data_IF_437355911394
#
_entry.id   IF_437355911394
#
_cell.length_a   1.000
_cell.length_b   1.000
_cell.length_c   1.000
_cell.angle_alpha   90.00
_cell.angle_beta   90.00
_cell.angle_gamma   90.00
#
_symmetry.space_group_name_H-M   'P 1'
#
loop_
_entity.id
_entity.type
_entity.pdbx_description
1 polymer ?
#
# COMPACT_ATOMS: atom_id res chain seq x y z
N UNK A 1 6.47 -18.64 -0.33
CA UNK A 1 7.08 -17.51 -0.73
C UNK A 1 8.59 -16.75 -1.01
N UNK A 2 9.47 -17.19 0.37
CA UNK A 2 10.43 -17.38 0.70
C UNK A 2 11.34 -18.02 1.11
N UNK A 3 12.49 -18.23 0.54
CA UNK A 3 12.84 -19.49 0.85
C UNK A 3 13.51 -19.52 2.07
N UNK A 4 13.79 -18.70 2.74
CA UNK A 4 14.72 -18.16 4.17
C UNK A 4 13.76 -17.40 5.24
N UNK A 5 13.55 -17.88 6.18
CA UNK A 5 13.16 -16.52 6.90
C UNK A 5 13.86 -15.84 7.75
N UNK A 6 13.45 -14.86 7.39
CA UNK A 6 13.77 -13.25 7.77
C UNK A 6 14.69 -13.44 9.54
N UNK A 7 15.79 -12.65 9.84
CA UNK A 7 16.14 -12.78 11.25
C UNK A 7 14.78 -12.05 11.84
N UNK A 8 14.68 -12.93 12.83
CA UNK A 8 13.29 -12.28 13.53
C UNK A 8 13.79 -11.24 14.72
N UNK A 9 13.24 -10.02 14.66
CA UNK A 9 13.48 -9.13 15.90
C UNK A 9 13.15 -9.93 17.22
N UNK A 10 13.43 -9.72 18.18
CA UNK A 10 13.43 -9.80 20.17
C UNK A 10 11.41 -8.89 20.62
N UNK A 11 10.97 -9.51 21.35
CA UNK A 11 10.40 -8.62 22.02
C UNK A 11 10.91 -7.80 22.92
N UNK A 12 10.79 -6.54 23.12
CA UNK A 12 11.63 -5.86 24.35
C UNK A 12 11.06 -5.64 25.51
N UNK A 13 9.23 -5.54 25.32
CA UNK A 13 8.55 -5.47 26.29
C UNK A 13 6.88 -5.88 25.79
N UNK A 14 6.40 -6.16 26.45
CA UNK A 14 4.96 -6.72 26.66
C UNK A 14 3.60 -6.21 27.84
N UNK A 15 2.73 -5.43 27.44
CA UNK A 15 1.86 -5.08 28.21
C UNK A 15 0.71 -5.62 28.10
N UNK A 16 -0.35 -5.55 29.09
CA UNK A 16 -1.74 -6.00 28.94
C UNK A 16 -3.01 -5.07 29.15
N UNK A 17 -3.90 -4.94 28.54
CA UNK A 17 -4.62 -4.11 28.48
C UNK A 17 -5.89 -4.44 29.30
N UNK A 18 -6.29 -4.39 30.36
CA UNK A 18 -7.45 -5.65 30.55
C UNK A 18 -8.82 -4.55 30.34
N UNK A 19 -8.23 -3.21 29.95
CA UNK A 19 -10.17 -2.47 29.39
C UNK A 19 -10.42 -3.04 28.15
N UNK A 20 -9.60 -2.59 27.11
CA UNK A 20 -9.52 -3.02 26.11
C UNK A 20 -9.05 -4.61 25.86
N UNK A 21 -8.80 -5.55 26.74
CA UNK A 21 -8.33 -6.75 26.29
C UNK A 21 -7.36 -7.17 25.22
N UNK A 22 -6.60 -6.05 25.54
CA UNK A 22 -5.10 -6.33 24.65
C UNK A 22 -4.02 -6.70 25.11
N UNK A 23 -3.11 -7.41 24.66
CA UNK A 23 -1.63 -7.69 24.67
C UNK A 23 -1.03 -6.67 23.38
N UNK A 24 -0.01 -5.88 24.02
CA UNK A 24 0.91 -4.88 23.76
C UNK A 24 2.09 -5.01 23.42
N UNK A 25 2.83 -5.80 22.55
CA UNK A 25 4.18 -5.49 22.48
C UNK A 25 4.74 -4.46 21.63
N UNK A 26 5.98 -4.28 22.38
CA UNK A 26 6.86 -3.54 21.73
C UNK A 26 8.41 -4.78 21.00
N UNK A 27 8.58 -4.19 19.60
CA UNK A 27 10.01 -5.07 19.30
C UNK A 27 10.91 -4.68 19.28
N UNK A 28 12.38 -5.24 19.33
CA UNK A 28 13.44 -4.25 18.89
C UNK A 28 13.91 -3.62 18.12
N UNK A 29 13.28 -3.47 16.92
CA UNK A 29 13.46 -2.64 15.77
C UNK A 29 12.25 -1.45 16.19
N UNK A 30 11.24 -1.21 17.79
CA UNK A 30 10.62 -0.21 17.95
C UNK A 30 9.15 -0.08 17.43
N UNK A 31 8.84 -1.37 15.96
CA UNK A 31 7.53 -1.68 15.99
C UNK A 31 6.55 -1.91 17.46
N UNK A 32 5.56 -1.26 17.28
CA UNK A 32 4.54 -1.73 18.63
C UNK A 32 3.65 -2.72 17.27
N UNK A 33 3.42 -3.91 18.30
CA UNK A 33 2.41 -4.97 17.75
C UNK A 33 0.99 -4.96 18.92
N UNK A 34 -0.18 -4.58 18.34
CA UNK A 34 -1.34 -4.82 19.62
C UNK A 34 -2.36 -6.23 18.84
N UNK A 35 -2.06 -7.15 19.88
CA UNK A 35 -2.82 -7.91 19.83
C UNK A 35 -4.31 -8.44 20.74
N UNK A 36 -5.20 -8.55 19.75
CA UNK A 36 -6.85 -8.75 20.52
C UNK A 36 -7.42 -9.82 20.05
N UNK A 37 -7.35 -10.47 21.17
CA UNK A 37 -8.42 -11.75 21.02
C UNK A 37 -9.86 -11.76 20.23
N UNK A 38 -10.40 -12.13 19.35
CA UNK A 38 -11.94 -12.13 19.08
C UNK A 38 -12.96 -13.52 19.06
N UNK A 39 -13.68 -13.28 19.59
CA UNK A 39 -14.57 -14.38 18.90
C UNK A 39 -16.08 -14.20 17.56
N UNK A 40 -15.39 -13.44 16.95
CA UNK A 40 -16.59 -13.25 16.16
C UNK A 40 -16.57 -13.75 14.51
N UNK A 41 -15.28 -14.69 14.94
CA UNK A 41 -14.79 -15.32 13.52
C UNK A 41 -13.63 -15.88 13.66
N UNK A 42 -13.90 -17.48 14.12
CA UNK A 42 -13.02 -18.93 14.25
C UNK A 42 -11.63 -18.78 13.27
N UNK A 43 -12.12 -18.88 11.99
CA UNK A 43 -11.32 -19.00 10.77
C UNK A 43 -10.79 -17.68 9.97
N UNK A 44 -10.48 -16.38 11.42
CA UNK A 44 -10.10 -15.76 10.13
C UNK A 44 -9.01 -14.55 11.31
N UNK A 45 -8.08 -14.06 10.76
CA UNK A 45 -6.99 -13.52 11.43
C UNK A 45 -6.90 -11.70 10.59
N UNK A 46 -7.04 -10.76 10.95
CA UNK A 46 -6.99 -9.50 10.47
C UNK A 46 -5.76 -8.85 11.00
N UNK A 47 -5.00 -8.32 10.37
CA UNK A 47 -4.20 -7.39 10.59
C UNK A 47 -4.24 -6.04 9.86
N UNK A 48 -3.76 -5.03 10.66
CA UNK A 48 -3.35 -3.79 9.85
C UNK A 48 -2.60 -2.84 10.73
N UNK A 49 -1.46 -2.43 9.72
CA UNK A 49 -0.62 -1.49 10.32
C UNK A 49 -0.97 -0.29 9.68
N UNK A 50 -0.16 0.75 10.53
CA UNK A 50 -0.85 2.08 9.84
C UNK A 50 0.89 2.90 10.55
N UNK A 51 1.29 3.68 9.90
CA UNK A 51 2.11 4.76 9.89
C UNK A 51 2.13 6.16 9.72
N UNK A 52 2.08 7.31 10.59
CA UNK A 52 2.17 8.65 9.61
C UNK A 52 3.17 9.13 9.06
N UNK A 53 2.07 9.94 7.96
CA UNK A 53 3.40 10.48 6.86
C UNK A 53 2.87 10.64 5.49
N UNK A 54 2.22 9.25 4.71
CA UNK A 54 1.81 9.35 3.32
C UNK A 54 2.33 9.97 2.55
N UNK A 55 1.13 10.57 1.63
CA UNK A 55 2.01 11.50 0.48
C UNK A 55 2.56 12.93 0.95
N UNK A 56 1.70 13.31 1.95
CA UNK A 56 2.18 14.89 2.12
C UNK A 56 3.42 14.70 2.40
N UNK A 57 4.23 14.03 2.72
CA UNK A 57 6.03 14.17 3.23
C UNK A 57 6.61 14.27 1.94
N UNK A 58 6.10 14.10 0.55
CA UNK A 58 6.41 14.86 -0.57
C UNK A 58 6.28 15.93 -1.02
N UNK A 59 6.95 16.87 -1.71
CA UNK A 59 6.39 18.11 -2.59
C UNK A 59 5.51 18.06 -3.27
N UNK A 60 4.49 19.15 -3.85
CA UNK A 60 3.58 19.40 -4.84
C UNK A 60 3.81 18.87 -5.92
N UNK A 61 5.34 19.24 -6.29
CA UNK A 61 6.02 19.31 -8.08
C UNK A 61 5.61 17.69 -8.17
N UNK A 62 5.79 16.74 -7.23
CA UNK A 62 5.49 15.54 -7.31
C UNK A 62 4.12 14.68 -7.59
N UNK A 63 3.41 15.36 -7.34
CA UNK A 63 1.80 15.32 -7.53
C UNK A 63 1.52 13.86 -8.40
N UNK A 64 2.46 14.42 -10.10
CA UNK A 64 2.29 13.26 -11.03
C UNK A 64 2.49 11.86 -10.49
N UNK A 65 3.65 11.63 -10.25
CA UNK A 65 4.33 10.25 -9.40
C UNK A 65 3.27 9.76 -8.16
N UNK A 66 3.17 10.83 -7.11
CA UNK A 66 2.00 10.34 -5.86
C UNK A 66 0.90 9.81 -6.48
N UNK A 67 0.47 10.25 -7.47
CA UNK A 67 -0.70 9.68 -8.35
C UNK A 67 -0.47 7.87 -9.42
N UNK A 68 0.75 7.78 -9.20
CA UNK A 68 1.16 6.33 -10.01
C UNK A 68 1.58 5.51 -8.73
N UNK A 69 1.36 5.88 -7.35
CA UNK A 69 2.19 4.66 -6.04
C UNK A 69 1.42 3.42 -6.15
N UNK A 70 0.30 3.54 -6.71
CA UNK A 70 -1.17 2.11 -6.61
C UNK A 70 -0.59 1.31 -7.38
N UNK A 71 0.84 2.06 -8.38
CA UNK A 71 0.95 1.09 -9.95
C UNK A 71 2.12 -0.17 -9.28
N UNK A 72 2.91 0.33 -8.10
CA UNK A 72 3.99 -0.70 -7.63
C UNK A 72 3.01 -2.18 -7.29
N UNK A 73 1.95 -2.13 -7.13
CA UNK A 73 1.50 -3.13 -6.57
C UNK A 73 1.03 -4.40 -7.97
N UNK A 74 1.52 -3.61 -9.07
CA UNK A 74 1.20 -4.51 -10.69
C UNK A 74 2.59 -4.83 -10.59
N UNK A 75 3.53 -4.76 -9.76
CA UNK A 75 4.63 -5.29 -10.57
C UNK A 75 4.60 -6.71 -9.87
N UNK A 76 4.16 -7.21 -8.31
CA UNK A 76 4.52 -8.57 -7.87
C UNK A 76 5.11 -8.27 -6.37
N UNK A 77 5.93 -9.54 -5.97
CA UNK A 77 6.78 -9.27 -4.89
C UNK A 77 7.81 -9.98 -5.29
N UNK A 78 9.04 -9.45 -4.36
CA UNK A 78 10.05 -10.61 -4.73
C UNK A 78 10.52 -10.79 -5.85
N UNK A 79 10.28 -12.36 -6.39
CA UNK A 79 10.94 -13.21 -7.37
C UNK A 79 9.41 -13.51 -7.91
N UNK A 80 8.38 -12.60 -7.48
CA UNK A 80 7.25 -13.16 -8.44
C UNK A 80 6.55 -12.07 -8.73
N UNK A 81 6.33 -12.24 -10.68
CA UNK A 81 5.08 -10.81 -10.95
C UNK A 81 4.09 -11.24 -10.27
N UNK A 82 3.19 -10.29 -10.72
CA UNK A 82 1.33 -10.27 -10.11
C UNK A 82 0.84 -12.06 -10.28
N UNK A 83 1.03 -12.38 -11.75
CA UNK A 83 0.27 -13.34 -11.81
C UNK A 83 0.99 -14.93 -11.60
N UNK A 84 2.00 -14.72 -11.15
CA UNK A 84 3.07 -15.74 -10.24
C UNK A 84 2.59 -15.43 -8.86
N UNK A 85 2.84 -14.91 -8.57
CA UNK A 85 2.05 -14.49 -7.26
C UNK A 85 0.64 -15.17 -6.84
N UNK A 86 -0.07 -14.82 -7.50
CA UNK A 86 -1.44 -14.78 -7.52
C UNK A 86 -1.89 -17.00 -7.68
N UNK A 87 -1.19 -17.10 -8.58
CA UNK A 87 -0.73 -18.58 -8.64
C UNK A 87 0.03 -19.31 -7.32
N UNK A 88 0.77 -18.97 -6.98
CA UNK A 88 1.44 -19.29 -5.38
C UNK A 88 0.79 -19.25 -4.67
N UNK A 89 -0.35 -18.53 -4.63
CA UNK A 89 -1.38 -17.92 -3.41
C UNK A 89 -2.44 -19.03 -3.73
N UNK A 90 -2.77 -19.72 -5.17
CA UNK A 90 -4.18 -20.72 -5.00
C UNK A 90 -4.20 -21.48 -3.91
N UNK A 91 -5.02 -21.78 -3.58
CA UNK A 91 -5.25 -22.80 -2.39
C UNK A 91 -5.08 -22.33 -1.11
N UNK A 92 -4.90 -20.65 -1.07
CA UNK A 92 -4.42 -20.19 0.39
C UNK A 92 -5.07 -18.93 0.87
N UNK A 93 -5.92 -19.11 1.61
CA UNK A 93 -6.65 -17.97 2.59
C UNK A 93 -5.83 -16.80 3.12
N UNK A 94 -5.09 -16.02 2.10
CA UNK A 94 -4.03 -14.99 2.60
C UNK A 94 -3.96 -13.87 1.86
N UNK A 95 -3.96 -12.54 2.31
CA UNK A 95 -3.95 -11.77 1.27
C UNK A 95 -3.31 -10.37 2.27
N UNK A 96 -2.33 -9.52 1.60
CA UNK A 96 -1.94 -8.28 2.01
C UNK A 96 -2.11 -7.42 0.90
N UNK A 97 -2.44 -5.61 1.18
CA UNK A 97 -2.55 -4.60 1.06
C UNK A 97 -1.97 -3.82 0.97
N UNK A 98 -1.24 -2.45 0.73
CA UNK A 98 -1.00 -1.54 0.94
C UNK A 98 -1.94 -0.22 0.26
N UNK A 99 -1.37 1.27 1.13
CA UNK A 99 -2.01 2.68 0.76
C UNK A 99 -1.45 3.21 1.51
N UNK A 100 -0.87 4.16 0.51
CA UNK A 100 -0.80 5.65 0.71
C UNK A 100 -1.21 6.60 0.58
N UNK A 101 -2.01 7.00 1.72
CA UNK A 101 -3.20 8.29 1.86
C UNK A 101 -2.39 9.45 1.93
N UNK A 102 -3.33 10.79 2.23
CA UNK A 102 -2.39 11.77 2.38
C UNK A 102 -1.48 11.64 3.49
N UNK A 103 -1.96 11.60 4.71
CA UNK A 103 -1.35 11.66 5.97
C UNK A 103 -1.06 10.59 6.96
N UNK A 104 -1.33 9.29 5.98
CA UNK A 104 -0.60 8.14 6.72
C UNK A 104 -0.51 6.71 5.53
N UNK A 105 0.43 5.90 5.67
CA UNK A 105 0.64 4.69 5.02
C UNK A 105 0.15 3.44 5.84
N UNK A 106 -0.70 2.39 5.08
CA UNK A 106 -1.22 1.36 5.81
C UNK A 106 -1.10 0.10 4.99
N UNK A 107 -0.90 -0.96 6.14
CA UNK A 107 -0.72 -1.77 5.48
C UNK A 107 -1.74 -3.05 5.80
N UNK A 108 -2.70 -3.48 5.05
CA UNK A 108 -3.94 -4.51 5.90
C UNK A 108 -3.74 -5.74 5.18
N UNK A 109 -3.85 -6.74 5.99
CA UNK A 109 -3.96 -8.16 5.92
C UNK A 109 -4.98 -9.23 6.38
N UNK A 110 -5.60 -10.31 5.66
CA UNK A 110 -6.38 -11.13 6.30
C UNK A 110 -5.95 -12.16 5.86
N UNK A 111 -6.20 -13.20 7.04
CA UNK A 111 -5.78 -14.91 6.84
C UNK A 111 -6.87 -16.01 7.64
N UNK A 112 -6.44 -17.01 7.26
CA UNK A 112 -7.01 -18.24 7.94
C UNK A 112 -5.77 -18.52 8.76
N UNK A 113 -6.40 -18.89 10.19
CA UNK A 113 -5.43 -19.23 11.09
C UNK A 113 -3.96 -20.09 10.34
N UNK A 114 -4.17 -21.29 9.67
CA UNK A 114 -3.41 -21.95 8.82
C UNK A 114 -2.33 -21.29 7.74
N UNK A 115 -3.05 -19.93 7.60
CA UNK A 115 -1.98 -19.33 6.10
C UNK A 115 -1.42 -18.25 7.25
N UNK A 116 -1.41 -17.98 8.18
CA UNK A 116 -0.96 -16.91 9.08
C UNK A 116 1.06 -16.50 8.36
N UNK A 117 1.32 -17.46 8.18
CA UNK A 117 2.36 -17.45 8.06
C UNK A 117 2.68 -16.73 6.69
N UNK A 118 1.79 -17.18 6.10
CA UNK A 118 1.78 -16.67 4.17
C UNK A 118 1.87 -15.28 4.51
N UNK A 119 0.79 -15.13 4.99
CA UNK A 119 0.56 -13.40 5.13
C UNK A 119 1.58 -12.35 6.00
N UNK A 120 2.38 -13.40 6.68
CA UNK A 120 3.50 -12.61 7.44
C UNK A 120 4.41 -12.43 6.19
N UNK A 121 5.03 -13.71 5.48
CA UNK A 121 5.99 -13.23 4.44
C UNK A 121 5.35 -12.61 3.39
N UNK A 122 4.03 -12.27 3.01
CA UNK A 122 3.49 -11.47 1.61
C UNK A 122 3.73 -9.77 2.55
N UNK A 123 3.34 -9.55 3.83
CA UNK A 123 3.91 -8.32 4.49
C UNK A 123 5.18 -8.15 4.43
N UNK A 124 6.03 -8.73 4.77
CA UNK A 124 7.60 -8.75 4.67
C UNK A 124 7.96 -8.38 3.62
N UNK A 125 7.37 -9.26 2.34
CA UNK A 125 7.64 -8.82 0.58
C UNK A 125 7.41 -7.35 0.72
N UNK A 126 6.00 -7.29 0.75
CA UNK A 126 5.50 -5.81 0.72
C UNK A 126 6.32 -4.89 1.56
N UNK A 127 7.47 -4.90 2.52
CA UNK A 127 8.10 -3.76 2.95
C UNK A 127 9.25 -3.80 2.19
N UNK A 128 9.87 -5.22 1.94
CA UNK A 128 11.50 -5.22 1.23
C UNK A 128 11.30 -5.06 -0.35
N UNK A 129 10.75 -6.14 -0.90
CA UNK A 129 10.96 -6.36 -2.22
C UNK A 129 9.82 -5.80 -2.99
N UNK A 130 9.21 -4.90 -3.21
CA UNK A 130 8.41 -4.55 -4.30
C UNK A 130 9.34 -4.76 -5.62
N UNK A 131 8.56 -5.40 -6.61
CA UNK A 131 9.18 -5.74 -7.71
C UNK A 131 8.51 -4.73 -8.87
N UNK A 132 9.78 -4.07 -9.23
CA UNK A 132 9.75 -3.61 -10.59
C UNK A 132 9.52 -4.80 -11.89
N UNK A 133 8.51 -3.81 -12.97
CA UNK A 133 7.33 -4.78 -13.73
C UNK A 133 7.50 -3.49 -14.87
N UNK A 134 8.38 -3.12 -15.91
CA UNK A 134 8.18 -2.19 -16.70
C UNK A 134 6.96 -2.49 -17.81
N UNK A 135 6.22 -3.75 -18.18
CA UNK A 135 5.44 -4.10 -18.72
C UNK A 135 4.51 -3.92 -18.20
N UNK A 136 4.35 -4.00 -16.88
CA UNK A 136 3.02 -3.62 -15.80
C UNK A 136 2.57 -2.28 -15.98
N UNK A 137 3.97 -1.67 -15.64
CA UNK A 137 3.59 0.20 -15.57
C UNK A 137 3.18 0.68 -16.84
N UNK A 138 3.52 0.01 -17.95
CA UNK A 138 3.20 0.73 -19.32
C UNK A 138 1.74 0.24 -19.25
N UNK A 139 1.31 -1.02 -19.32
CA UNK A 139 -0.12 -1.16 -19.14
C UNK A 139 -1.12 -0.27 -18.18
N UNK A 140 -0.18 -0.37 -17.31
CA UNK A 140 -0.99 0.70 -16.19
C UNK A 140 -0.77 2.34 -16.84
N UNK A 141 -0.12 2.71 -17.01
CA UNK A 141 0.07 3.97 -18.01
C UNK A 141 -0.82 3.90 -19.27
N UNK A 142 -1.33 3.05 -20.08
CA UNK A 142 -2.14 2.61 -20.95
C UNK A 142 -3.69 3.17 -20.58
N UNK A 143 -3.76 2.43 -19.42
CA UNK A 143 -5.19 2.15 -19.00
C UNK A 143 -5.69 3.30 -18.27
N UNK A 144 -4.85 3.67 -17.55
CA UNK A 144 -5.02 5.16 -16.19
C UNK A 144 -5.60 6.52 -17.71
N UNK A 145 -5.02 6.20 -18.33
CA UNK A 145 -4.81 7.41 -19.60
C UNK A 145 -5.93 7.46 -20.52
N UNK A 146 -6.45 6.14 -20.57
CA UNK A 146 -7.95 5.84 -21.59
C UNK A 146 -8.81 6.28 -20.16
N UNK A 147 -8.77 5.86 -18.81
CA UNK A 147 -9.80 6.55 -18.53
C UNK A 147 -10.07 7.50 -17.90
N UNK A 148 -9.16 8.50 -18.08
CA UNK A 148 -8.90 10.12 -17.58
C UNK A 148 -10.01 10.68 -18.92
N UNK A 149 -9.45 10.32 -20.30
CA UNK A 149 -9.81 10.89 -21.23
C UNK A 149 -11.61 10.53 -21.39
N UNK A 150 -11.94 9.60 -20.96
CA UNK A 150 -13.32 8.83 -21.13
C UNK A 150 -14.06 9.89 -19.60
N UNK A 151 -13.15 9.88 -18.78
CA UNK A 151 -13.97 11.10 -17.50
C UNK A 151 -14.07 12.66 -18.18
N UNK A 152 -13.19 12.92 -19.02
CA UNK A 152 -12.76 14.26 -19.41
C UNK A 152 -14.46 14.21 -20.39
N UNK A 153 -14.88 13.41 -20.94
CA UNK A 153 -16.15 13.47 -21.94
C UNK A 153 -17.23 13.27 -20.93
N UNK A 154 -17.15 13.27 -19.59
CA UNK A 154 -18.17 13.46 -18.54
C UNK A 154 -18.86 14.66 -18.43
N UNK A 155 -19.78 15.20 -18.48
CA UNK A 155 -20.01 16.71 -18.26
C UNK A 155 -20.07 16.76 -16.13
N UNK A 156 -20.46 15.47 -16.03
CA UNK A 156 -20.27 15.27 -14.18
C UNK A 156 -18.97 15.76 -13.83
N UNK A 157 -18.56 15.03 -14.38
CA UNK A 157 -16.40 15.00 -13.97
C UNK A 157 -16.11 16.73 -14.33
N UNK A 158 -16.48 17.24 -15.48
CA UNK A 158 -16.11 18.46 -15.66
C UNK A 158 -16.91 19.63 -14.94
N UNK A 159 -18.05 19.58 -14.61
CA UNK A 159 -18.58 20.47 -13.44
C UNK A 159 -18.01 20.17 -11.79
N UNK A 160 -17.33 18.94 -11.73
CA UNK A 160 -16.87 18.54 -10.41
C UNK A 160 -15.44 19.08 -10.85
N UNK A 161 -14.64 18.86 -11.87
CA UNK A 161 -13.29 19.69 -11.97
C UNK A 161 -13.61 21.17 -11.92
N UNK A 162 -13.99 21.47 -12.16
CA UNK A 162 -14.53 23.29 -11.75
C UNK A 162 -14.93 23.80 -10.72
N UNK A 163 -15.76 23.25 -9.78
CA UNK A 163 -16.12 23.24 -8.39
C UNK A 163 -15.30 23.19 -7.58
N UNK A 164 -14.09 22.12 -8.15
CA UNK A 164 -13.09 21.54 -6.80
C UNK A 164 -12.09 22.72 -7.40
N UNK A 165 -11.56 23.18 -8.19
CA UNK A 165 -10.98 23.92 -8.85
C UNK A 165 -11.03 25.34 -8.48
N UNK A 166 -12.16 25.94 -8.02
CA UNK A 166 -12.65 26.63 -7.77
C UNK A 166 -12.45 27.07 -5.91
N UNK A 167 -12.96 26.16 -5.38
CA UNK A 167 -13.16 25.63 -4.05
C UNK A 167 -11.89 26.16 -3.25
N UNK A 168 -10.76 24.98 -3.76
CA UNK A 168 -9.74 25.04 -3.59
C UNK A 168 -8.74 25.78 -4.05
N UNK A 169 -8.83 26.67 -4.64
CA UNK A 169 -7.89 27.72 -5.37
C UNK A 169 -6.74 26.86 -6.30
N UNK A 170 -7.83 26.13 -7.26
CA UNK A 170 -6.57 25.38 -8.13
C UNK A 170 -5.40 24.52 -7.44
N UNK A 171 -5.44 24.30 -6.37
CA UNK A 171 -4.32 23.54 -5.54
C UNK A 171 -3.76 22.39 -6.14
N UNK A 172 -2.88 21.99 -6.32
CA UNK A 172 -2.47 21.03 -7.48
C UNK A 172 -3.32 19.38 -6.85
N UNK A 173 -2.77 19.07 -5.80
CA UNK A 173 -3.34 17.93 -4.41
C UNK A 173 -4.79 17.68 -4.84
N UNK A 174 -5.78 18.58 -5.28
CA UNK A 174 -6.65 18.87 -5.34
C UNK A 174 -7.22 18.41 -6.25
N UNK A 175 -6.85 18.69 -7.55
CA UNK A 175 -6.77 19.04 -8.94
C UNK A 175 -7.22 17.27 -9.51
N UNK A 176 -7.84 17.13 -10.44
CA UNK A 176 -7.78 15.84 -10.90
C UNK A 176 -6.65 15.68 -11.75
N UNK A 177 -6.13 14.49 -11.97
CA UNK A 177 -5.06 14.05 -13.16
C UNK A 177 -6.06 14.35 -14.42
N UNK A 178 -4.71 14.13 -15.58
CA UNK A 178 -4.87 14.55 -16.48
C UNK A 178 -4.54 13.82 -17.65
N UNK A 179 -5.19 13.11 -18.98
CA UNK A 179 -4.57 12.08 -19.78
C UNK A 179 -2.79 12.37 -20.48
N UNK A 180 -2.72 13.88 -20.28
CA UNK A 180 -1.72 14.22 -20.88
C UNK A 180 -0.44 14.16 -19.42
N UNK A 181 -0.72 14.15 -18.56
CA UNK A 181 0.21 13.96 -17.28
C UNK A 181 0.50 12.54 -16.80
N UNK A 182 -0.43 11.82 -17.49
CA UNK A 182 0.05 9.89 -17.62
C UNK A 182 1.35 9.85 -18.29
N UNK A 183 1.99 10.48 -19.30
CA UNK A 183 3.27 10.38 -19.77
C UNK A 183 4.01 11.01 -19.10
N UNK A 184 3.87 11.49 -18.27
CA UNK A 184 5.03 12.42 -17.07
C UNK A 184 5.69 11.62 -16.24
N UNK A 185 4.45 10.32 -15.68
CA UNK A 185 5.29 9.83 -14.25
C UNK A 185 6.14 8.87 -15.01
N UNK A 186 7.28 8.93 -13.70
CA UNK A 186 8.48 8.35 -13.79
C UNK A 186 8.69 7.14 -12.64
N UNK A 187 8.50 5.93 -13.34
CA UNK A 187 8.52 4.72 -12.56
C UNK A 187 9.80 4.60 -11.68
N UNK A 188 10.71 5.22 -11.98
CA UNK A 188 11.88 4.68 -10.56
C UNK A 188 11.17 6.05 -9.41
N UNK A 189 11.39 6.99 -9.65
CA UNK A 189 10.60 7.85 -8.75
C UNK A 189 9.40 7.45 -8.01
N UNK A 190 8.63 6.81 -8.50
CA UNK A 190 7.27 6.25 -7.88
C UNK A 190 8.09 4.91 -6.78
N UNK A 191 8.53 4.51 -7.17
CA UNK A 191 9.50 3.18 -6.82
C UNK A 191 9.82 3.75 -5.41
N UNK A 192 10.83 4.34 -5.59
CA UNK A 192 11.88 5.74 -4.90
C UNK A 192 10.33 5.73 -3.58
N UNK A 193 9.57 6.30 -4.34
CA UNK A 193 8.83 7.12 -2.90
C UNK A 193 7.86 6.05 -2.11
N UNK A 194 7.94 5.01 -3.07
CA UNK A 194 7.39 3.56 -2.33
C UNK A 194 8.23 3.43 -1.06
N UNK A 195 9.17 2.85 -1.83
CA UNK A 195 10.47 2.96 -0.64
C UNK A 195 10.63 3.54 0.45
N UNK A 196 10.61 4.93 0.16
CA UNK A 196 10.65 5.77 0.82
C UNK A 196 9.47 5.78 2.01
N UNK A 197 8.33 5.18 2.39
CA UNK A 197 7.24 5.34 3.31
C UNK A 197 7.58 3.45 3.94
N UNK A 198 7.95 2.52 3.07
CA UNK A 198 8.01 1.36 3.60
C UNK A 198 9.27 0.96 4.03
N UNK A 199 10.14 1.61 3.85
CA UNK A 199 11.74 1.24 4.47
C UNK A 199 11.86 0.91 5.84
N UNK A 200 11.26 2.02 6.55
CA UNK A 200 10.73 1.45 8.52
C UNK A 200 9.66 1.39 8.65
N UNK A 201 9.47 -0.10 9.56
CA UNK A 201 8.35 -0.24 10.04
C UNK A 201 8.30 0.25 11.12
N UNK A 202 8.77 1.13 12.12
CA UNK A 202 8.36 1.72 13.61
C UNK A 202 8.09 3.13 13.49
N UNK A 203 7.86 3.63 12.52
CA UNK A 203 7.66 4.79 12.52
C UNK A 203 6.23 5.17 12.89
#
# INVERSE_FOLDING_TARGET
>A
LMKEAPKGGKIVSEKKDDIFGTTMLTLSNGVKVIIKKTDFKADEIRMKGVSMGGSSLFPDSEIININGLDAVALGGLGNFSAIELEKALAGKKASVSYGIGDKTEAVTGNCSPKDFETMMQLTYLTFTAPRRDDDAFASYKNRSKAELQNMDLNPSSSFSDSITSTLYSKHPRTLRMKADMVDKMNYDKILSMYQDRFKDASD
#
